data_IF_540357869601
#
_entry.id   IF_540357869601
#
_cell.length_a   1.000
_cell.length_b   1.000
_cell.length_c   1.000
_cell.angle_alpha   90.00
_cell.angle_beta   90.00
_cell.angle_gamma   90.00
#
_symmetry.space_group_name_H-M   'P 1'
#
loop_
_entity.id
_entity.type
_entity.pdbx_description
1 polymer ?
#
# COMPACT_ATOMS: atom_id res chain seq x y z
N UNK A 1 -0.48 -8.57 2.37
CA UNK A 1 -0.32 -9.64 1.13
C UNK A 1 -0.92 -10.45 2.19
N UNK A 2 0.00 -10.91 3.55
CA UNK A 2 -0.45 -11.84 4.28
C UNK A 2 -1.94 -11.03 5.22
N UNK A 3 -2.30 -9.91 5.38
CA UNK A 3 -3.45 -9.85 6.42
C UNK A 3 -4.84 -10.44 5.00
N UNK A 4 -4.59 -10.32 3.66
CA UNK A 4 -5.10 -10.62 2.62
C UNK A 4 -5.59 -11.98 2.33
N UNK A 5 -4.18 -12.87 2.63
CA UNK A 5 -4.46 -14.26 2.57
C UNK A 5 -4.98 -14.99 3.39
N UNK A 6 -4.73 -14.68 5.00
CA UNK A 6 -5.15 -15.07 6.31
C UNK A 6 -6.66 -14.56 6.16
N UNK A 7 -7.57 -13.35 5.72
CA UNK A 7 -8.77 -13.19 5.86
C UNK A 7 -9.22 -13.93 4.30
N UNK A 8 -8.73 -14.26 3.67
CA UNK A 8 -10.09 -14.95 2.53
C UNK A 8 -10.10 -14.14 1.38
N UNK A 9 -9.37 -12.88 1.53
CA UNK A 9 -10.16 -11.89 0.44
C UNK A 9 -8.55 -10.92 -0.59
N UNK A 10 -9.23 -10.54 -1.17
CA UNK A 10 -8.47 -9.17 -2.52
C UNK A 10 -8.45 -7.65 -1.50
N UNK A 11 -7.73 -6.55 -2.19
CA UNK A 11 -8.16 -5.60 -2.19
C UNK A 11 -7.28 -5.13 -3.32
N UNK A 12 -8.10 -3.59 -3.91
CA UNK A 12 -7.48 -2.36 -4.47
C UNK A 12 -7.16 -1.64 -3.77
N UNK A 13 -5.81 -1.02 -4.31
CA UNK A 13 -5.58 -0.11 -3.70
C UNK A 13 -5.29 1.59 -4.79
N UNK A 14 -5.74 2.01 -4.41
CA UNK A 14 -5.47 3.21 -4.82
C UNK A 14 -3.70 4.45 -4.74
N UNK A 15 -3.50 3.69 -5.53
CA UNK A 15 -1.53 4.41 -5.55
C UNK A 15 -1.79 5.90 -5.09
N UNK A 16 -2.49 6.72 -5.80
CA UNK A 16 -2.30 8.13 -5.71
C UNK A 16 -2.86 8.71 -3.83
N UNK A 17 -3.09 7.38 -3.59
CA UNK A 17 -3.40 7.94 -2.31
C UNK A 17 -2.53 7.21 -1.08
N UNK A 18 -1.78 6.76 -1.65
CA UNK A 18 -1.21 6.44 -0.43
C UNK A 18 0.32 7.34 -0.28
N UNK A 19 0.46 7.78 1.48
CA UNK A 19 1.47 8.61 1.47
C UNK A 19 2.91 7.91 1.76
N UNK A 20 3.37 8.72 0.94
CA UNK A 20 4.97 8.63 0.61
C UNK A 20 5.93 10.23 1.62
N UNK A 21 6.76 9.25 2.13
CA UNK A 21 7.56 10.53 2.90
C UNK A 21 8.09 11.45 1.95
N UNK A 22 8.38 12.96 2.19
CA UNK A 22 9.06 13.80 1.22
C UNK A 22 10.27 13.52 0.95
N UNK A 23 10.62 13.71 -0.53
CA UNK A 23 11.87 12.99 -0.43
C UNK A 23 11.98 11.20 -1.06
N UNK A 24 11.08 10.40 -0.49
CA UNK A 24 11.00 9.24 -0.93
C UNK A 24 10.99 8.50 -2.77
N UNK A 25 10.34 9.22 -3.49
CA UNK A 25 10.12 9.03 -4.95
C UNK A 25 11.05 9.79 -5.53
N UNK A 26 11.38 11.14 -4.85
CA UNK A 26 12.47 11.45 -5.93
C UNK A 26 14.11 10.40 -5.47
N UNK A 27 14.40 9.59 -4.29
CA UNK A 27 15.37 8.95 -3.61
C UNK A 27 15.19 7.50 -4.56
N UNK A 28 13.71 7.08 -4.83
CA UNK A 28 13.64 5.92 -5.90
C UNK A 28 14.10 6.16 -7.31
N UNK A 29 13.82 7.30 -7.76
CA UNK A 29 13.84 8.02 -9.01
C UNK A 29 15.61 7.92 -9.17
N UNK A 30 16.21 8.05 -8.47
CA UNK A 30 17.39 7.91 -8.65
C UNK A 30 18.26 6.89 -8.46
N UNK A 31 17.51 5.53 -8.37
CA UNK A 31 18.14 4.50 -7.89
C UNK A 31 18.62 4.02 -6.45
N UNK A 32 18.59 5.00 -5.14
CA UNK A 32 18.72 4.96 -3.84
C UNK A 32 17.46 4.20 -3.30
N UNK A 33 17.64 2.59 -3.15
CA UNK A 33 16.39 1.56 -3.16
C UNK A 33 17.18 0.67 -2.57
N UNK A 34 16.68 0.40 -1.25
CA UNK A 34 17.48 -0.56 -0.56
C UNK A 34 17.76 -2.12 -1.07
N UNK A 35 18.46 -3.12 -1.01
CA UNK A 35 18.25 -4.43 -1.88
C UNK A 35 17.01 -5.16 -1.04
N UNK A 36 16.87 -5.00 0.12
CA UNK A 36 15.64 -5.65 0.87
C UNK A 36 14.65 -5.41 0.19
N UNK A 37 14.05 -4.30 -1.00
CA UNK A 37 13.11 -3.89 -1.42
C UNK A 37 12.78 -4.73 -2.77
N UNK A 38 13.60 -5.04 -3.78
CA UNK A 38 13.65 -5.85 -4.55
C UNK A 38 13.43 -7.05 -4.33
N UNK A 39 14.16 -7.74 -3.31
CA UNK A 39 13.58 -9.05 -2.83
C UNK A 39 12.18 -9.05 -2.79
N UNK A 40 11.13 -8.41 -1.53
CA UNK A 40 10.06 -8.24 -1.47
C UNK A 40 9.06 -7.80 -2.59
N UNK A 41 9.60 -6.95 -3.67
CA UNK A 41 8.88 -6.91 -4.66
C UNK A 41 8.76 -8.09 -5.24
N UNK A 42 10.17 -9.25 -5.64
CA UNK A 42 10.44 -10.14 -6.15
C UNK A 42 8.44 -11.39 -5.46
N UNK A 43 8.83 -11.00 -4.34
CA UNK A 43 8.29 -12.13 -3.64
C UNK A 43 6.75 -11.64 -3.95
N UNK A 44 6.11 -10.67 -3.77
CA UNK A 44 5.02 -10.29 -4.03
C UNK A 44 4.40 -9.96 -5.39
N UNK A 45 5.41 -9.78 -6.20
CA UNK A 45 4.76 -9.49 -7.68
C UNK A 45 4.22 -10.25 -8.69
N UNK A 46 3.82 -11.69 -8.29
CA UNK A 46 2.54 -12.62 -8.59
C UNK A 46 0.94 -12.33 -7.92
N UNK A 47 1.52 -11.57 -6.61
CA UNK A 47 -0.15 -11.55 -5.89
C UNK A 47 -0.47 -10.21 -6.79
N UNK A 48 0.14 -9.32 -7.27
CA UNK A 48 -0.15 -8.16 -7.56
C UNK A 48 -0.21 -7.47 -9.13
N UNK A 49 -1.59 -6.83 -9.17
CA UNK A 49 -2.10 -6.33 -10.48
C UNK A 49 -2.34 -5.39 -10.97
N UNK A 50 -1.30 -4.34 -11.67
CA UNK A 50 -1.27 -3.29 -12.04
C UNK A 50 -2.27 -2.89 -12.95
N UNK A 51 -3.03 -1.78 -12.53
CA UNK A 51 -3.87 -0.95 -13.28
C UNK A 51 -3.95 0.28 -13.39
N UNK A 52 -2.82 1.13 -12.80
CA UNK A 52 -2.52 2.26 -12.60
C UNK A 52 -1.77 3.05 -14.61
N UNK A 53 -1.24 4.11 -14.37
CA UNK A 53 -0.45 4.54 -15.30
C UNK A 53 0.86 3.77 -15.34
N UNK A 54 0.65 3.16 -16.59
CA UNK A 54 2.99 2.08 -16.75
C UNK A 54 3.33 2.66 -16.84
N UNK A 55 3.71 4.10 -16.71
CA UNK A 55 4.71 4.56 -16.43
C UNK A 55 5.62 4.65 -14.97
N UNK A 56 4.36 4.99 -14.12
CA UNK A 56 4.49 5.30 -12.67
C UNK A 56 4.65 3.78 -12.20
N UNK A 57 4.39 2.63 -12.63
CA UNK A 57 4.21 1.14 -12.02
C UNK A 57 5.69 0.80 -11.36
N UNK A 58 6.49 0.64 -11.76
CA UNK A 58 8.11 0.04 -11.59
C UNK A 58 8.37 1.35 -10.27
N UNK A 59 8.39 2.47 -10.52
CA UNK A 59 9.09 2.93 -9.49
C UNK A 59 7.70 2.72 -7.81
N UNK A 60 6.68 3.02 -8.24
CA UNK A 60 5.48 3.03 -7.32
C UNK A 60 6.01 1.58 -6.63
N UNK A 61 5.59 0.32 -7.26
CA UNK A 61 5.97 -0.71 -6.95
C UNK A 61 7.25 -0.82 -5.86
N UNK A 62 8.02 -0.67 -6.34
CA UNK A 62 9.36 -0.64 -5.67
C UNK A 62 9.58 0.15 -4.32
N UNK A 63 9.03 1.22 -4.19
CA UNK A 63 8.54 2.33 -2.69
C UNK A 63 7.68 1.07 -1.96
N UNK A 64 6.63 0.92 -2.75
CA UNK A 64 5.77 -0.14 -1.52
C UNK A 64 5.95 -1.33 -1.19
N UNK A 65 7.29 -1.95 -1.54
CA UNK A 65 7.92 -2.83 -1.42
C UNK A 65 9.00 -2.49 -0.17
N UNK A 66 9.62 -1.35 0.01
CA UNK A 66 10.11 -0.92 1.19
C UNK A 66 10.40 -1.65 2.23
N UNK A 67 11.43 -1.97 2.70
CA UNK A 67 11.54 -3.19 4.11
C UNK A 67 11.68 -2.03 5.36
N UNK A 68 10.90 -1.48 5.51
CA UNK A 68 10.60 -0.55 6.77
C UNK A 68 10.64 -1.30 7.91
N UNK A 69 11.32 -0.84 8.98
CA UNK A 69 10.66 -1.75 10.62
C UNK A 69 10.44 -1.11 11.40
N UNK A 70 9.79 0.27 10.84
CA UNK A 70 8.57 0.99 11.87
C UNK A 70 8.10 1.88 11.18
N UNK A 71 7.09 1.03 10.41
CA UNK A 71 6.17 1.53 9.33
C UNK A 71 4.95 1.79 9.94
N UNK A 72 3.94 2.82 9.05
CA UNK A 72 2.43 2.46 9.62
C UNK A 72 1.45 1.95 9.52
N UNK A 73 0.56 2.19 10.45
CA UNK A 73 -0.27 0.81 10.93
C UNK A 73 -1.12 0.67 9.65
N UNK A 74 -1.39 -0.70 8.78
CA UNK A 74 -2.35 -0.30 7.69
C UNK A 74 -3.71 -1.25 8.58
N UNK A 75 -4.97 -0.99 8.67
CA UNK A 75 -6.62 -0.70 9.34
C UNK A 75 -7.36 -0.92 8.09
N UNK A 76 -7.67 -2.19 8.18
CA UNK A 76 -9.06 -2.74 7.93
C UNK A 76 -10.05 -2.58 9.00
N UNK A 77 -11.39 -1.50 7.78
CA UNK A 77 -12.36 -0.96 8.82
C UNK A 77 -13.54 -0.98 7.73
N UNK A 78 -15.00 -1.44 8.58
CA UNK A 78 -16.28 -1.49 7.82
C UNK A 78 -16.19 0.15 7.32
N UNK A 79 -16.74 0.24 6.22
CA UNK A 79 -17.32 1.29 5.23
C UNK A 79 -18.24 2.66 6.30
N UNK A 80 -18.92 2.18 6.97
CA UNK A 80 -19.54 2.77 7.75
C UNK A 80 -18.93 3.48 9.04
N UNK A 81 -17.90 2.69 9.47
CA UNK A 81 -16.87 3.17 10.56
C UNK A 81 -15.19 3.97 9.83
N UNK A 82 -15.66 4.04 8.80
CA UNK A 82 -14.20 4.91 8.04
C UNK A 82 -14.14 6.61 8.57
N UNK A 83 -15.19 7.68 8.68
CA UNK A 83 -14.88 8.71 8.96
C UNK A 83 -15.00 9.13 10.04
N UNK A 84 -15.54 7.99 11.11
CA UNK A 84 -15.53 8.08 12.64
C UNK A 84 -13.81 8.05 13.38
N UNK A 85 -13.59 6.34 12.35
CA UNK A 85 -12.06 6.54 12.88
C UNK A 85 -11.06 7.69 12.16
N UNK A 86 -11.60 8.37 11.04
CA UNK A 86 -10.73 9.16 10.44
C UNK A 86 -10.35 10.33 11.77
N UNK A 87 -11.93 10.53 11.96
CA UNK A 87 -12.00 12.07 12.82
C UNK A 87 -11.25 11.90 13.70
N UNK A 88 -11.12 10.47 14.72
CA UNK A 88 -10.74 10.03 15.76
C UNK A 88 -8.97 10.51 15.71
N UNK A 89 -8.54 9.78 14.77
CA UNK A 89 -7.46 9.51 14.16
C UNK A 89 -6.55 11.00 14.15
N UNK A 90 -6.99 12.40 13.60
CA UNK A 90 -7.23 13.64 13.52
C UNK A 90 -7.00 14.13 14.48
N UNK A 91 -8.26 13.91 15.79
CA UNK A 91 -8.14 14.26 17.27
C UNK A 91 -6.80 14.29 17.81
N UNK A 92 -6.42 13.00 17.37
CA UNK A 92 -4.78 12.91 17.98
C UNK A 92 -3.92 13.10 17.54
N UNK A 93 -3.83 14.14 16.35
CA UNK A 93 -2.66 14.28 15.94
C UNK A 93 -1.95 13.57 15.19
N UNK A 94 -3.24 12.07 14.32
CA UNK A 94 -2.50 11.20 13.56
C UNK A 94 -2.83 11.16 12.25
N UNK A 95 -2.48 11.70 10.86
CA UNK A 95 -2.63 11.74 9.51
C UNK A 95 -3.75 10.72 9.07
N UNK A 96 -4.46 10.24 9.43
CA UNK A 96 -5.17 8.90 8.73
C UNK A 96 -5.24 9.29 7.09
N UNK A 97 -5.51 8.20 6.42
CA UNK A 97 -6.00 8.23 4.91
C UNK A 97 -6.65 6.91 4.55
N UNK A 98 -7.65 6.94 3.83
CA UNK A 98 -7.99 5.44 2.86
C UNK A 98 -7.19 5.61 1.76
N UNK A 99 -6.96 4.28 1.46
CA UNK A 99 -6.25 4.18 0.61
C UNK A 99 -6.44 3.07 -0.29
N UNK A 100 -7.70 2.70 -0.21
CA UNK A 100 -8.78 1.69 -0.99
C UNK A 100 -9.27 0.76 -0.35
N UNK A 101 -9.68 -0.70 -0.69
CA UNK A 101 -11.09 -1.26 0.03
C UNK A 101 -10.64 -2.73 -0.04
N UNK A 102 -11.37 -3.42 0.33
CA UNK A 102 -11.43 -5.19 0.88
C UNK A 102 -12.24 -5.28 -0.37
N UNK A 103 -12.06 -6.31 -1.39
CA UNK A 103 -12.79 -6.86 -2.33
C UNK A 103 -12.89 -8.38 -2.07
N UNK A 104 -13.98 -9.31 -2.71
CA UNK A 104 -14.30 -10.51 -3.15
C UNK A 104 -13.05 -10.61 -4.11
N UNK A 105 -12.67 -11.14 -3.96
CA UNK A 105 -11.18 -12.26 -4.82
C UNK A 105 -10.43 -12.96 -4.27
N UNK A 106 -9.38 -13.80 -5.10
CA UNK A 106 -8.47 -14.48 -4.83
C UNK A 106 -8.06 -13.94 -3.71
N UNK A 107 -7.99 -14.95 -2.51
CA UNK A 107 -7.11 -14.47 -1.16
C UNK A 107 -5.44 -14.32 -1.65
N UNK A 108 -4.83 -12.96 -1.29
CA UNK A 108 -4.03 -12.20 -0.75
C UNK A 108 -3.74 -11.42 -3.12
N UNK A 109 -4.67 -11.36 -3.36
CA UNK A 109 -4.59 -10.69 -4.72
C UNK A 109 -4.24 -9.22 -4.25
N UNK A 110 -4.02 -8.05 -4.70
CA UNK A 110 -3.93 -7.29 -4.69
C UNK A 110 -4.00 -6.19 -6.50
N UNK A 111 -5.06 -5.63 -6.55
CA UNK A 111 -4.92 -4.44 -7.14
C UNK A 111 -4.44 -3.20 -7.48
N UNK A 112 -3.83 -2.80 -7.95
CA UNK A 112 -3.04 -1.05 -7.88
C UNK A 112 -3.30 -0.18 -8.73
N UNK A 113 -4.03 0.47 -8.51
CA UNK A 113 -4.84 1.28 -9.27
C UNK A 113 -3.92 2.99 -9.36
#
# INVERSE_FOLDING_TARGET
>A
HELLISSGVGARLESAAIPFYPGAQEAAAQGLIPGGAYRNLDYYQNAVQWQGDSALKDDTLILLADPQTSGGLLIAVPPARLEALLASLAQSGVAGRAIGTIEEAPAGTMIIA
#
